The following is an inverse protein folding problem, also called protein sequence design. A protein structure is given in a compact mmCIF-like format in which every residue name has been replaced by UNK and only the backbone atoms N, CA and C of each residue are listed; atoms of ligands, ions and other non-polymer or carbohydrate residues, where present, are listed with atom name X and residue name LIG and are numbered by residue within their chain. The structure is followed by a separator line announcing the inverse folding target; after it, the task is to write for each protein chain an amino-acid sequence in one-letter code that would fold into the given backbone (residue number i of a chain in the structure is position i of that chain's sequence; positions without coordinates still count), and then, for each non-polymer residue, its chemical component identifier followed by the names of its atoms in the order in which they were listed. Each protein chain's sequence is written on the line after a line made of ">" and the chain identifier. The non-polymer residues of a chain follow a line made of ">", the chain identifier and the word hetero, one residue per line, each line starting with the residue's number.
data_IF_510336353798
#
_entry.id   IF_510336353798
#
_cell.length_a   1.000
_cell.length_b   1.000
_cell.length_c   1.000
_cell.angle_alpha   90.00
_cell.angle_beta   90.00
_cell.angle_gamma   90.00
#
_symmetry.space_group_name_H-M   'P 1'
#
loop_
_entity.id
_entity.type
_entity.pdbx_description
1 polymer ?
#
# COMPACT_ATOMS: atom_id res chain seq x y z
N UNK A 1 28.80 -20.79 21.53
CA UNK A 1 28.97 -20.44 20.28
C UNK A 1 27.81 -19.45 19.99
N UNK A 2 28.07 -18.00 20.09
CA UNK A 2 26.79 -17.22 19.42
C UNK A 2 26.82 -17.59 18.13
N UNK A 3 25.20 -17.50 17.64
CA UNK A 3 24.66 -17.11 16.11
C UNK A 3 25.28 -15.70 15.96
N UNK A 4 26.35 -15.86 14.78
CA UNK A 4 26.17 -14.76 13.69
C UNK A 4 25.40 -14.75 12.60
N UNK A 5 24.18 -13.72 12.91
CA UNK A 5 23.18 -12.87 12.29
C UNK A 5 23.62 -12.52 11.49
N UNK A 6 23.71 -12.54 9.95
CA UNK A 6 24.36 -12.12 9.22
C UNK A 6 23.66 -11.12 9.05
N UNK A 7 24.20 -9.75 8.40
CA UNK A 7 23.20 -8.61 8.30
C UNK A 7 22.15 -9.05 7.37
N UNK A 8 21.49 -8.03 7.30
CA UNK A 8 20.18 -8.07 6.10
C UNK A 8 20.78 -7.63 4.76
N UNK A 9 21.76 -6.67 4.83
CA UNK A 9 22.62 -6.50 3.49
C UNK A 9 23.48 -7.39 2.79
N UNK A 10 23.70 -8.65 3.48
CA UNK A 10 24.46 -9.97 2.26
C UNK A 10 23.22 -11.20 2.29
N UNK A 11 22.14 -10.54 2.41
CA UNK A 11 21.26 -11.43 1.52
C UNK A 11 20.63 -10.90 0.50
N UNK A 12 21.14 -9.53 0.37
CA UNK A 12 20.45 -8.52 -0.99
C UNK A 12 21.58 -7.75 -1.34
N UNK A 13 22.32 -8.78 -2.12
CA UNK A 13 23.68 -7.94 -2.74
C UNK A 13 23.79 -6.83 -4.06
N UNK A 14 23.23 -5.47 -3.43
CA UNK A 14 22.77 -4.25 -3.88
C UNK A 14 24.34 -3.45 -4.14
N UNK A 15 24.61 -3.17 -6.02
CA UNK A 15 25.80 -2.89 -6.08
C UNK A 15 25.28 -1.30 -5.83
N UNK A 16 24.73 -0.62 -6.66
CA UNK A 16 24.50 0.80 -6.51
C UNK A 16 22.59 1.12 -6.89
N UNK A 17 21.74 2.14 -7.12
CA UNK A 17 20.69 2.08 -6.93
C UNK A 17 20.89 4.06 -8.50
N UNK A 18 20.05 4.08 -9.11
CA UNK A 18 20.78 4.77 -10.75
C UNK A 18 19.34 4.81 -11.30
N UNK A 19 18.84 6.07 -11.17
CA UNK A 19 16.94 6.78 -11.69
C UNK A 19 16.07 6.00 -10.95
N UNK A 20 16.02 5.12 -9.66
CA UNK A 20 15.06 4.56 -9.38
C UNK A 20 15.26 3.04 -10.01
N UNK A 21 16.41 2.55 -10.57
CA UNK A 21 16.42 1.31 -10.97
C UNK A 21 17.64 0.52 -9.55
N UNK A 22 17.30 -0.53 -9.25
CA UNK A 22 18.28 -1.56 -8.42
C UNK A 22 19.52 -2.17 -9.18
N UNK A 23 20.73 -1.72 -9.10
CA UNK A 23 21.52 -2.58 -9.59
C UNK A 23 21.96 -3.58 -8.69
N UNK A 24 21.81 -4.84 -9.01
CA UNK A 24 22.59 -6.02 -8.31
C UNK A 24 24.18 -6.03 -8.85
N UNK A 25 25.10 -6.67 -7.41
CA UNK A 25 26.57 -6.85 -8.00
C UNK A 25 26.47 -8.25 -8.84
N UNK A 26 25.60 -8.84 -8.92
CA UNK A 26 25.47 -9.97 -9.49
C UNK A 26 25.11 -9.91 -11.52
N UNK A 27 24.63 -8.19 -11.69
CA UNK A 27 24.10 -7.70 -12.60
C UNK A 27 22.94 -7.68 -13.20
N UNK A 28 21.97 -8.08 -12.33
CA UNK A 28 20.50 -8.16 -12.10
C UNK A 28 20.30 -7.03 -12.08
N UNK A 29 18.83 -6.58 -12.26
CA UNK A 29 18.54 -5.18 -12.31
C UNK A 29 17.18 -5.09 -11.70
N UNK A 30 16.37 -4.37 -10.78
CA UNK A 30 14.93 -4.44 -10.22
C UNK A 30 14.67 -3.13 -10.18
N UNK A 31 12.94 -2.89 -10.06
CA UNK A 31 11.96 -2.41 -9.51
C UNK A 31 11.37 -2.20 -8.85
N UNK A 32 11.28 -1.04 -7.57
CA UNK A 32 10.06 -1.41 -6.69
C UNK A 32 8.97 -0.36 -7.14
N UNK A 33 7.82 -0.93 -7.43
CA UNK A 33 6.45 0.01 -7.95
C UNK A 33 5.42 -0.35 -7.14
N UNK A 34 5.08 0.47 -6.19
CA UNK A 34 4.06 1.01 -5.06
C UNK A 34 3.04 1.49 -6.02
N UNK A 35 1.77 0.77 -6.37
CA UNK A 35 0.64 0.99 -7.08
C UNK A 35 -0.64 0.84 -6.10
N UNK A 36 -1.97 1.82 -6.24
CA UNK A 36 -2.93 1.57 -5.33
C UNK A 36 -3.91 0.28 -6.05
N UNK A 37 -4.63 0.22 -4.74
CA UNK A 37 -5.70 -1.03 -5.21
C UNK A 37 -7.12 0.27 -5.87
N UNK A 38 -7.99 -0.75 -6.82
CA UNK A 38 -9.05 0.09 -6.89
C UNK A 38 -10.32 -0.75 -6.44
N UNK A 39 -11.21 0.02 -6.36
CA UNK A 39 -12.39 -0.61 -5.81
C UNK A 39 -13.20 -1.96 -6.82
N UNK A 40 -12.76 -2.80 -6.86
CA UNK A 40 -13.14 -3.71 -7.91
C UNK A 40 -14.52 -3.85 -8.17
N UNK A 41 -14.86 -4.72 -7.09
CA UNK A 41 -16.76 -4.71 -6.26
C UNK A 41 -17.44 -3.75 -6.93
N UNK A 42 -16.91 -2.97 -6.60
CA UNK A 42 -17.72 -1.48 -7.17
C UNK A 42 -17.97 -1.08 -8.65
N UNK A 43 -16.85 -1.47 -9.57
CA UNK A 43 -17.46 -1.15 -11.14
C UNK A 43 -18.50 -2.58 -11.76
N UNK A 44 -19.11 -1.90 -12.73
CA UNK A 44 -20.28 -2.81 -13.73
C UNK A 44 -19.01 -3.79 -13.70
N UNK A 45 -19.99 -5.41 -14.74
CA UNK A 45 -19.38 -6.29 -15.14
C UNK A 45 -18.36 -6.01 -16.19
N UNK A 46 -19.41 -5.29 -16.98
CA UNK A 46 -17.78 -4.52 -18.22
C UNK A 46 -16.70 -4.12 -17.67
N UNK A 47 -17.08 -3.07 -16.92
CA UNK A 47 -15.45 -2.92 -16.78
C UNK A 47 -14.42 -3.76 -16.13
N UNK A 48 -15.03 -4.81 -15.14
CA UNK A 48 -14.54 -5.64 -14.44
C UNK A 48 -13.97 -6.64 -15.52
N UNK A 49 -14.55 -6.76 -16.39
CA UNK A 49 -14.18 -8.12 -17.52
C UNK A 49 -13.32 -7.16 -18.41
N UNK A 50 -13.11 -5.52 -18.58
CA UNK A 50 -11.97 -5.33 -19.08
C UNK A 50 -10.64 -5.03 -18.81
N UNK A 51 -11.03 -4.85 -16.91
CA UNK A 51 -9.85 -4.82 -16.11
C UNK A 51 -9.14 -6.29 -15.65
N UNK A 52 -9.95 -7.19 -16.03
CA UNK A 52 -9.09 -8.42 -16.09
C UNK A 52 -8.28 -8.98 -17.61
N UNK A 53 -8.71 -8.55 -18.55
CA UNK A 53 -8.58 -8.79 -19.73
C UNK A 53 -7.37 -8.04 -20.35
N UNK A 54 -6.76 -6.74 -19.57
CA UNK A 54 -6.03 -5.77 -19.45
C UNK A 54 -5.09 -6.69 -18.87
N UNK A 55 -5.00 -7.02 -17.55
CA UNK A 55 -4.15 -7.74 -16.89
C UNK A 55 -3.49 -9.08 -16.96
N UNK A 56 -4.54 -9.74 -17.96
CA UNK A 56 -3.98 -11.01 -18.63
C UNK A 56 -3.21 -10.53 -19.59
N UNK A 57 -3.31 -9.82 -19.96
CA UNK A 57 -2.72 -9.21 -21.42
C UNK A 57 -1.14 -8.96 -20.97
N UNK A 58 -1.26 -7.69 -19.70
CA UNK A 58 0.32 -7.28 -19.04
C UNK A 58 0.36 -8.81 -18.51
N UNK A 59 -0.17 -9.76 -17.66
CA UNK A 59 0.74 -11.05 -17.65
C UNK A 59 1.46 -11.55 -18.64
N UNK A 60 0.72 -11.92 -20.06
CA UNK A 60 1.20 -12.54 -20.91
C UNK A 60 2.70 -11.66 -21.32
N UNK A 61 2.70 -9.53 -21.48
CA UNK A 61 3.74 -9.17 -22.22
C UNK A 61 4.99 -9.49 -21.12
N UNK A 62 5.02 -10.27 -20.14
CA UNK A 62 6.30 -10.39 -19.34
C UNK A 62 7.23 -11.18 -19.82
N UNK A 63 8.40 -10.57 -19.86
CA UNK A 63 9.59 -11.99 -20.06
C UNK A 63 10.24 -11.88 -19.16
N UNK A 64 9.65 -11.36 -17.86
CA UNK A 64 10.69 -11.18 -16.88
C UNK A 64 9.81 -12.01 -15.42
N UNK A 65 10.87 -12.38 -14.04
CA UNK A 65 9.99 -12.87 -13.08
C UNK A 65 9.28 -11.26 -12.60
N UNK A 66 8.10 -11.24 -11.88
CA UNK A 66 8.03 -10.45 -11.40
C UNK A 66 7.53 -10.66 -9.71
N UNK A 67 7.13 -10.13 -8.82
CA UNK A 67 6.48 -10.12 -7.23
C UNK A 67 5.60 -9.22 -6.50
N UNK A 68 4.55 -9.73 -6.59
CA UNK A 68 3.14 -9.10 -6.21
C UNK A 68 4.04 -9.17 -4.47
N UNK A 69 3.94 -7.88 -3.84
CA UNK A 69 4.09 -7.79 -2.71
C UNK A 69 2.66 -7.17 -2.30
N UNK A 70 1.63 -8.00 -1.24
CA UNK A 70 0.33 -7.17 -0.96
C UNK A 70 0.44 -7.14 0.94
N UNK A 71 0.47 -5.89 0.81
CA UNK A 71 0.35 -5.56 2.22
C UNK A 71 -0.94 -5.00 2.96
N UNK A 72 -1.65 -5.25 3.85
CA UNK A 72 -2.75 -4.96 4.30
C UNK A 72 -2.38 -4.12 5.46
N UNK A 73 -2.76 -2.83 5.61
CA UNK A 73 -2.52 -2.07 7.01
C UNK A 73 -3.99 -1.88 7.16
N UNK A 74 -3.77 -1.59 8.86
CA UNK A 74 -5.39 -0.81 9.27
C UNK A 74 -5.03 0.34 8.95
N UNK A 75 -6.14 0.93 8.84
CA UNK A 75 -6.07 2.15 8.80
C UNK A 75 -6.24 3.02 10.29
N UNK A 76 -5.15 3.73 10.63
CA UNK A 76 -4.92 4.32 11.48
C UNK A 76 -6.24 5.42 11.33
N UNK A 77 -7.33 5.48 12.08
CA UNK A 77 -8.02 6.16 11.97
C UNK A 77 -8.19 7.24 13.32
N UNK A 78 -7.22 6.61 14.58
CA UNK A 78 -7.01 7.96 15.60
C UNK A 78 -7.09 9.42 15.42
N UNK A 79 -6.28 10.03 14.48
CA UNK A 79 -6.19 11.37 13.83
C UNK A 79 -7.56 12.21 13.48
N UNK A 80 -8.46 11.11 13.25
CA UNK A 80 -10.04 11.48 13.00
C UNK A 80 -10.39 11.31 13.99
N UNK A 81 -10.66 10.60 14.77
CA UNK A 81 -11.50 10.25 16.36
C UNK A 81 -11.09 11.63 17.20
N UNK A 82 -9.85 11.87 17.04
CA UNK A 82 -9.67 13.04 17.76
C UNK A 82 -9.78 14.95 17.73
N UNK A 83 -9.97 14.49 16.15
CA UNK A 83 -10.86 15.70 15.53
C UNK A 83 -12.26 15.80 15.77
N UNK A 84 -12.38 14.69 15.87
CA UNK A 84 -14.30 15.10 16.25
C UNK A 84 -13.96 14.93 17.86
N UNK A 85 -13.12 14.45 17.96
CA UNK A 85 -13.33 15.10 20.25
C UNK A 85 -13.38 16.45 20.46
N UNK A 86 -12.23 16.87 19.40
CA UNK A 86 -11.93 18.57 18.71
C UNK A 86 -13.16 19.09 19.43
N UNK A 87 -13.81 18.46 17.95
CA UNK A 87 -14.64 19.20 17.54
C UNK A 87 -15.89 19.40 18.96
N UNK A 88 -16.15 18.23 19.40
CA UNK A 88 -16.83 18.28 20.25
C UNK A 88 -16.83 19.32 21.12
N UNK A 89 -15.80 19.63 21.90
CA UNK A 89 -14.99 20.70 23.15
C UNK A 89 -15.56 21.52 22.42
N UNK A 90 -15.40 22.27 21.37
CA UNK A 90 -16.02 23.39 20.63
C UNK A 90 -17.34 23.69 19.87
N UNK A 91 -17.82 22.71 20.34
CA UNK A 91 -19.21 23.26 19.65
C UNK A 91 -20.08 23.85 20.63
N UNK A 92 -20.59 24.95 20.15
CA UNK A 92 -21.34 25.81 21.35
C UNK A 92 -22.71 24.91 21.48
N UNK A 93 -23.13 24.69 20.69
CA UNK A 93 -25.01 23.63 20.51
C UNK A 93 -24.52 22.14 21.12
N UNK A 94 -25.60 22.32 22.55
CA UNK A 94 -25.44 21.21 23.38
C UNK A 94 -26.08 19.82 22.25
N UNK A 95 -27.23 20.04 21.61
CA UNK A 95 -27.74 19.27 20.55
C UNK A 95 -26.95 18.60 19.71
N UNK A 96 -26.05 19.30 19.23
CA UNK A 96 -24.86 19.10 18.20
C UNK A 96 -23.76 18.03 18.95
N UNK A 97 -23.42 18.40 20.32
CA UNK A 97 -22.15 17.93 21.15
C UNK A 97 -22.96 16.87 21.13
N UNK A 98 -24.30 16.43 21.84
CA UNK A 98 -24.80 14.77 21.98
C UNK A 98 -24.86 14.57 20.31
N UNK A 99 -25.42 14.22 19.18
CA UNK A 99 -25.23 14.35 18.28
C UNK A 99 -23.56 13.50 18.02
N UNK A 100 -22.50 14.35 18.34
CA UNK A 100 -21.35 13.91 17.76
C UNK A 100 -20.83 13.22 18.94
N UNK A 101 -21.50 13.03 20.13
CA UNK A 101 -21.07 11.70 20.90
C UNK A 101 -21.81 10.52 20.61
N UNK A 102 -22.95 10.14 20.03
CA UNK A 102 -23.78 9.32 19.88
C UNK A 102 -23.47 8.65 18.42
N UNK A 103 -22.92 9.49 17.47
CA UNK A 103 -22.59 8.84 16.12
C UNK A 103 -21.14 9.28 15.73
N UNK A 104 -20.06 9.77 16.39
CA UNK A 104 -18.57 9.76 16.74
C UNK A 104 -17.65 8.92 16.31
#
# INVERSE_FOLDING_TARGET
>A
MAEQIAASQQFVVIKEIKNGVLYLKQGGLRKVLMVNGINFDLKSQEEQQLTLNSFQSFLNALDFSIQFFVHSRKINISAYLEKIEARKVEEPNELLQLQIEEYG
#
